data_IF_921079300023
#
_entry.id   IF_921079300023
#
_cell.length_a   1.000
_cell.length_b   1.000
_cell.length_c   1.000
_cell.angle_alpha   90.00
_cell.angle_beta   90.00
_cell.angle_gamma   90.00
#
_symmetry.space_group_name_H-M   'P 1'
#
loop_
_entity.id
_entity.type
_entity.pdbx_description
1 polymer ?
#
# COMPACT_ATOMS: atom_id res chain seq x y z
N UNK A 1 10.03 -22.39 12.19
CA UNK A 1 9.86 -22.63 10.83
C UNK A 1 9.39 -21.68 10.14
N UNK A 2 10.05 -20.74 9.74
CA UNK A 2 9.57 -19.41 8.95
C UNK A 2 8.41 -20.04 7.69
N UNK A 3 6.97 -19.41 8.33
CA UNK A 3 6.18 -19.52 6.80
C UNK A 3 6.67 -19.00 5.68
N UNK A 4 6.78 -19.04 4.67
CA UNK A 4 6.86 -18.73 3.45
C UNK A 4 5.82 -17.54 2.88
N UNK A 5 6.29 -16.05 2.77
CA UNK A 5 5.39 -15.10 2.75
C UNK A 5 3.78 -15.58 1.36
N UNK A 6 4.27 -17.02 0.88
CA UNK A 6 3.55 -17.10 -0.27
C UNK A 6 2.69 -18.17 0.59
N UNK A 7 2.78 -19.19 1.43
CA UNK A 7 1.76 -19.82 2.36
C UNK A 7 1.05 -18.92 3.60
N UNK A 8 1.38 -17.65 3.79
CA UNK A 8 0.45 -16.63 3.97
C UNK A 8 -0.62 -15.91 3.36
N UNK A 9 0.18 -15.85 1.88
CA UNK A 9 -0.86 -15.00 0.99
C UNK A 9 -1.81 -16.38 0.57
N UNK A 10 -2.14 -17.48 0.42
CA UNK A 10 -2.15 -18.66 0.29
C UNK A 10 -3.00 -18.93 1.63
N UNK A 11 -3.39 -18.88 3.01
CA UNK A 11 -3.96 -19.11 3.93
C UNK A 11 -5.51 -18.98 3.64
N UNK A 12 -6.27 -18.36 2.91
CA UNK A 12 -7.77 -18.49 2.61
C UNK A 12 -8.26 -18.53 1.32
N UNK A 13 -7.20 -19.54 0.45
CA UNK A 13 -7.77 -18.99 -1.07
C UNK A 13 -6.88 -19.28 -1.99
N UNK A 14 -6.98 -18.50 -2.95
CA UNK A 14 -6.12 -17.99 -4.04
C UNK A 14 -4.89 -17.31 -3.47
N UNK A 15 -4.23 -16.91 -3.80
CA UNK A 15 -2.59 -15.77 -3.38
C UNK A 15 -3.52 -14.79 -3.68
N UNK A 16 -3.69 -14.05 -2.63
CA UNK A 16 -3.94 -12.49 -2.62
C UNK A 16 -2.91 -11.40 -2.44
N UNK A 17 -2.47 -10.57 -3.25
CA UNK A 17 -1.74 -8.90 -2.99
C UNK A 17 -2.14 -7.84 -2.75
N UNK A 18 -2.78 -7.85 -2.05
CA UNK A 18 -3.43 -6.37 -1.03
C UNK A 18 -2.90 -5.12 -1.24
N UNK A 19 -2.72 -4.32 -1.77
CA UNK A 19 -2.80 -3.01 -2.21
C UNK A 19 -3.15 -1.91 -1.65
N UNK A 20 -2.45 -1.04 -0.76
CA UNK A 20 -2.80 0.29 -0.15
C UNK A 20 -2.44 1.29 -0.71
N UNK A 21 -3.24 2.50 -1.06
CA UNK A 21 -2.63 3.80 -1.52
C UNK A 21 -3.20 4.71 -0.80
N UNK A 22 -2.39 5.99 -0.51
CA UNK A 22 -2.80 7.34 -0.17
C UNK A 22 -2.38 8.22 -1.10
N UNK A 23 -3.17 9.16 -1.49
CA UNK A 23 -2.36 10.41 -2.10
C UNK A 23 -2.90 10.30 -3.78
N UNK A 24 -3.41 9.46 -4.21
CA UNK A 24 -3.85 9.17 -5.71
C UNK A 24 -5.18 9.48 -6.11
N UNK A 25 -6.20 10.13 -5.13
CA UNK A 25 -7.45 10.50 -5.15
C UNK A 25 -8.27 9.23 -4.57
N UNK A 26 -9.86 9.27 -4.41
CA UNK A 26 -10.52 8.38 -3.96
C UNK A 26 -11.04 7.69 -5.71
N UNK A 27 -10.36 7.90 -6.78
CA UNK A 27 -10.69 7.32 -8.17
C UNK A 27 -9.65 5.84 -7.81
N UNK A 28 -10.31 4.81 -8.17
CA UNK A 28 -9.45 3.39 -8.23
C UNK A 28 -8.90 3.99 -9.64
N UNK A 29 -7.65 3.12 -10.13
CA UNK A 29 -6.87 2.67 -11.43
C UNK A 29 -7.98 1.74 -11.77
N UNK A 30 -7.98 1.65 -13.32
CA UNK A 30 -9.03 0.58 -13.91
C UNK A 30 -7.67 -0.81 -13.45
N UNK A 31 -8.61 -1.80 -14.19
CA UNK A 31 -7.61 -3.41 -13.77
C UNK A 31 -6.84 -3.29 -15.14
N UNK A 32 -6.68 -2.80 -16.20
CA UNK A 32 -5.75 -2.91 -17.14
C UNK A 32 -4.48 -2.55 -16.94
N UNK A 33 -4.37 -1.37 -15.77
CA UNK A 33 -3.32 -0.48 -15.17
C UNK A 33 -2.62 -1.80 -14.46
N UNK A 34 -3.13 -2.75 -13.86
CA UNK A 34 -2.35 -4.15 -12.72
C UNK A 34 -2.20 -4.90 -14.41
N UNK A 35 -2.16 -5.48 -15.28
CA UNK A 35 -1.60 -6.03 -15.77
C UNK A 35 -0.24 -5.78 -16.36
N UNK A 36 0.71 -5.94 -15.45
CA UNK A 36 2.03 -5.75 -15.00
C UNK A 36 2.90 -7.25 -15.09
N UNK A 37 4.20 -6.85 -14.97
CA UNK A 37 5.72 -7.82 -15.13
C UNK A 37 4.89 -8.84 -15.92
N UNK A 38 4.46 -9.12 -17.13
CA UNK A 38 3.54 -9.89 -17.56
C UNK A 38 2.87 -11.00 -17.25
N UNK A 39 1.73 -10.89 -16.49
CA UNK A 39 0.94 -10.90 -15.03
C UNK A 39 -0.62 -10.47 -15.40
N UNK A 40 -1.46 -10.97 -15.43
CA UNK A 40 -2.63 -10.57 -15.09
C UNK A 40 -3.23 -11.32 -14.07
N UNK A 41 -4.07 -10.99 -13.05
CA UNK A 41 -4.76 -10.69 -11.59
C UNK A 41 -6.08 -12.03 -12.64
N UNK A 42 -6.10 -13.19 -11.65
CA UNK A 42 -7.19 -13.75 -12.22
C UNK A 42 -8.82 -13.07 -11.35
N UNK A 43 -8.84 -12.49 -10.26
CA UNK A 43 -9.90 -11.88 -9.61
C UNK A 43 -8.61 -10.24 -9.06
N UNK A 44 -9.83 -9.48 -9.58
CA UNK A 44 -9.78 -7.88 -9.35
C UNK A 44 -10.90 -6.97 -8.59
N UNK A 45 -10.39 -6.46 -7.18
CA UNK A 45 -11.32 -5.78 -6.62
C UNK A 45 -10.71 -4.20 -5.98
N UNK A 46 -11.25 -3.17 -6.30
CA UNK A 46 -10.66 -1.98 -6.18
C UNK A 46 -11.81 -1.28 -5.39
N UNK A 47 -11.44 -0.73 -4.35
CA UNK A 47 -12.80 0.21 -3.49
C UNK A 47 -12.08 1.60 -2.54
N UNK A 48 -12.27 2.49 -2.86
CA UNK A 48 -11.74 3.27 -1.68
C UNK A 48 -12.71 3.12 -0.22
N UNK A 49 -11.83 3.32 0.67
CA UNK A 49 -11.66 2.72 1.81
C UNK A 49 -13.24 3.77 2.78
N UNK A 50 -14.03 2.90 3.48
CA UNK A 50 -15.38 3.66 3.95
C UNK A 50 -14.63 4.41 5.88
N UNK A 51 -15.33 5.05 6.07
CA UNK A 51 -15.09 6.11 7.10
C UNK A 51 -13.31 6.62 7.44
N UNK A 52 -12.62 7.02 6.47
CA UNK A 52 -11.37 7.73 6.34
C UNK A 52 -11.84 8.99 7.55
N UNK A 53 -10.88 9.11 8.24
CA UNK A 53 -10.68 10.01 9.04
C UNK A 53 -10.33 11.53 7.71
N UNK A 54 -10.88 12.80 7.90
CA UNK A 54 -10.73 14.01 7.35
C UNK A 54 -9.11 14.58 6.63
N UNK A 55 -7.85 13.95 7.41
CA UNK A 55 -7.25 13.82 6.38
C UNK A 55 -6.65 12.88 5.41
N UNK A 56 -6.92 11.49 5.75
CA UNK A 56 -7.45 10.85 4.62
C UNK A 56 -7.88 10.78 3.42
N UNK A 57 -9.19 11.31 3.68
CA UNK A 57 -10.49 11.77 3.15
C UNK A 57 -10.23 11.88 2.08
N UNK A 58 -9.57 12.99 2.16
CA UNK A 58 -9.24 14.40 1.04
C UNK A 58 -7.98 13.63 -0.17
N UNK A 59 -7.26 12.82 0.51
CA UNK A 59 -6.21 12.37 -0.39
C UNK A 59 -6.32 11.01 -0.86
N UNK A 60 -7.47 10.47 -0.30
CA UNK A 60 -8.29 9.16 -0.94
C UNK A 60 -7.18 8.27 -0.37
N UNK A 61 -7.76 7.20 0.04
CA UNK A 61 -7.26 6.14 0.28
C UNK A 61 -7.69 4.42 -0.31
N UNK A 62 -7.69 3.51 -1.40
CA UNK A 62 -8.16 2.98 -2.10
C UNK A 62 -7.71 1.80 -1.89
N UNK A 63 -7.88 0.47 -1.82
CA UNK A 63 -7.16 -0.89 -1.73
C UNK A 63 -7.57 -1.41 -2.89
N UNK A 64 -6.59 -2.07 -3.19
CA UNK A 64 -6.62 -2.84 -4.15
C UNK A 64 -6.18 -4.52 -4.29
N UNK A 65 -7.14 -5.42 -3.69
CA UNK A 65 -7.38 -6.87 -3.59
C UNK A 65 -6.87 -7.78 -5.02
N UNK A 66 -6.14 -8.56 -5.33
CA UNK A 66 -5.28 -9.02 -6.71
C UNK A 66 -5.45 -10.13 -6.34
N UNK A 67 -5.87 -11.18 -6.52
CA UNK A 67 -5.95 -12.46 -6.54
C UNK A 67 -5.32 -13.09 -7.87
N UNK A 68 -4.40 -13.97 -7.46
CA UNK A 68 -4.00 -15.35 -8.47
C UNK A 68 -4.31 -16.59 -7.89
N UNK A 69 -4.66 -17.71 -8.91
CA UNK A 69 -5.26 -19.17 -8.80
C UNK A 69 -3.61 -20.03 -9.00
N UNK A 70 -2.99 -19.27 -9.65
CA UNK A 70 -1.40 -19.99 -9.92
C UNK A 70 -0.48 -19.36 -8.99
N UNK A 71 0.02 -20.05 -8.39
CA UNK A 71 1.17 -19.90 -6.77
C UNK A 71 2.24 -20.17 -7.77
N UNK A 72 3.21 -20.76 -8.36
CA UNK A 72 3.81 -20.85 -9.21
C UNK A 72 4.18 -19.46 -9.75
N UNK A 73 3.79 -18.35 -9.99
CA UNK A 73 4.04 -16.83 -10.37
C UNK A 73 4.75 -16.31 -9.27
N UNK A 74 6.03 -15.57 -9.85
CA UNK A 74 6.58 -14.83 -9.35
C UNK A 74 6.06 -13.02 -8.97
N UNK A 75 5.16 -13.41 -7.57
CA UNK A 75 4.54 -12.07 -7.01
C UNK A 75 5.22 -11.45 -6.17
N UNK A 76 6.27 -11.66 -5.99
CA UNK A 76 7.17 -10.62 -5.21
C UNK A 76 7.52 -9.70 -6.21
N UNK A 77 7.67 -10.21 -7.70
CA UNK A 77 8.32 -9.53 -8.70
C UNK A 77 6.81 -8.27 -8.93
N UNK A 78 5.81 -8.85 -9.10
CA UNK A 78 4.54 -8.82 -9.39
C UNK A 78 4.04 -7.33 -7.83
N UNK A 79 4.32 -8.03 -6.73
CA UNK A 79 3.87 -6.87 -5.67
C UNK A 79 4.88 -5.47 -6.05
N UNK A 80 5.87 -5.72 -6.46
CA UNK A 80 7.05 -4.59 -6.56
C UNK A 80 6.53 -3.74 -8.25
N UNK A 81 6.28 -4.26 -8.59
CA UNK A 81 5.60 -3.83 -10.13
C UNK A 81 4.21 -3.27 -9.88
N UNK A 82 3.26 -3.30 -9.19
CA UNK A 82 1.90 -2.68 -8.45
C UNK A 82 2.43 -1.29 -7.96
N UNK A 83 3.00 -1.74 -6.98
CA UNK A 83 3.56 -0.48 -6.14
C UNK A 83 4.38 0.11 -6.88
N UNK A 84 5.11 0.22 -7.79
CA UNK A 84 5.41 0.97 -8.64
C UNK A 84 4.30 1.99 -9.21
N UNK A 85 3.66 1.16 -9.86
CA UNK A 85 2.27 1.80 -10.75
C UNK A 85 1.53 2.34 -10.04
N UNK A 86 1.63 2.31 -8.38
CA UNK A 86 0.62 3.12 -8.01
C UNK A 86 0.98 4.32 -7.42
N UNK A 87 2.52 4.28 -7.15
CA UNK A 87 3.47 5.50 -7.37
C UNK A 87 3.83 6.85 -7.75
N UNK A 88 3.06 6.20 -9.18
CA UNK A 88 3.96 6.74 -10.45
C UNK A 88 3.92 8.16 -10.48
N UNK A 89 2.14 8.18 -10.49
CA UNK A 89 1.59 9.38 -11.40
C UNK A 89 1.54 11.08 -10.09
N UNK A 90 1.21 10.18 -9.02
CA UNK A 90 1.02 11.87 -7.94
C UNK A 90 1.79 11.39 -6.51
N UNK A 91 1.72 12.09 -5.82
CA UNK A 91 2.15 12.33 -4.78
C UNK A 91 1.32 11.46 -3.92
N UNK A 92 2.13 10.11 -3.34
CA UNK A 92 1.34 9.07 -2.58
C UNK A 92 2.59 8.36 -1.77
N UNK A 93 1.84 7.48 -1.28
CA UNK A 93 2.64 6.47 -0.22
C UNK A 93 1.67 4.99 -0.26
N UNK A 94 2.34 3.99 -1.87
CA UNK A 94 1.70 2.61 -1.26
C UNK A 94 2.24 1.86 -0.30
N UNK A 95 1.16 0.26 0.48
CA UNK A 95 2.24 -0.72 0.66
C UNK A 95 0.93 -1.72 0.76
N UNK A 96 1.84 -2.75 0.18
CA UNK A 96 1.17 -4.34 0.08
C UNK A 96 1.27 -4.95 2.09
N UNK A 97 0.15 -5.18 2.15
CA UNK A 97 0.48 -5.89 3.59
C UNK A 97 -0.97 -7.15 3.82
N UNK A 98 -0.93 -7.78 4.35
CA UNK A 98 -1.74 -9.22 4.48
C UNK A 98 -3.39 -8.64 5.01
N UNK A 99 -4.21 -9.38 4.55
CA UNK A 99 -5.94 -9.36 4.94
C UNK A 99 -5.48 -9.07 6.52
N UNK A 100 -6.49 -7.73 6.71
CA UNK A 100 -6.78 -7.32 8.43
C UNK A 100 -5.83 -6.65 8.78
N UNK A 101 -4.53 -6.01 8.11
CA UNK A 101 -4.36 -4.96 9.04
C UNK A 101 -4.79 -3.70 8.66
N UNK A 102 -6.21 -3.24 8.88
CA UNK A 102 -6.66 -2.09 8.52
C UNK A 102 -7.17 -0.95 10.20
N UNK A 103 -6.39 -0.42 10.69
CA UNK A 103 -6.78 0.50 11.70
C UNK A 103 -6.02 1.72 11.44
N UNK A 104 -6.68 2.55 10.90
CA UNK A 104 -5.92 4.47 10.21
C UNK A 104 -5.29 4.48 11.16
N UNK A 105 -5.28 4.45 12.80
CA UNK A 105 -4.34 4.95 13.49
C UNK A 105 -2.62 4.33 13.47
N UNK A 106 -3.05 3.10 12.98
CA UNK A 106 -2.25 2.19 13.29
C UNK A 106 -1.38 1.89 11.57
N UNK A 107 -1.71 2.70 10.79
CA UNK A 107 -1.24 2.92 9.20
C UNK A 107 0.19 3.12 9.38
N UNK A 108 0.81 2.03 9.17
CA UNK A 108 2.81 1.90 8.58
C UNK A 108 3.30 1.87 10.20
N UNK A 109 2.70 2.04 10.91
CA UNK A 109 3.37 1.61 12.39
C UNK A 109 4.41 0.70 12.34
N UNK A 110 4.82 0.60 13.52
CA UNK A 110 6.22 -0.15 14.26
C UNK A 110 5.12 -1.58 14.53
N UNK A 111 3.77 -1.45 14.83
CA UNK A 111 3.03 -2.49 15.18
C UNK A 111 2.67 -3.63 14.49
N UNK A 112 2.25 -2.87 13.01
CA UNK A 112 1.69 -3.65 12.24
C UNK A 112 2.92 -3.77 11.12
N UNK A 113 4.37 -3.24 11.61
CA UNK A 113 5.25 -3.59 10.43
C UNK A 113 5.62 -5.19 9.97
N UNK A 114 5.63 -5.62 10.71
CA UNK A 114 5.96 -7.15 10.51
C UNK A 114 4.56 -8.00 9.51
N UNK A 115 3.42 -6.91 9.14
CA UNK A 115 2.07 -7.22 8.41
C UNK A 115 2.22 -7.05 7.18
N UNK A 116 2.77 -5.60 6.86
CA UNK A 116 3.21 -4.94 5.71
C UNK A 116 4.81 -5.93 4.73
N UNK A 117 4.27 -6.11 3.43
CA UNK A 117 5.62 -6.55 2.56
C UNK A 117 6.06 -6.14 1.90
N UNK A 118 5.45 -5.00 1.93
CA UNK A 118 6.19 -4.01 0.66
C UNK A 118 5.45 -2.62 0.90
N UNK A 119 6.35 -1.29 0.68
CA UNK A 119 5.93 -0.39 0.56
C UNK A 119 6.46 0.12 -1.15
N UNK A 120 5.88 1.84 -1.14
CA UNK A 120 6.38 2.66 -2.32
C UNK A 120 6.01 3.73 -1.81
N UNK A 121 6.77 4.99 -1.81
CA UNK A 121 6.94 6.30 -1.80
C UNK A 121 7.59 6.79 -3.37
N UNK A 122 6.24 7.94 -3.58
CA UNK A 122 6.70 9.00 -5.10
C UNK A 122 7.86 9.02 -4.90
N UNK A 123 8.75 9.42 -6.43
CA UNK A 123 10.21 9.22 -6.48
C UNK A 123 11.01 8.57 -6.05
N UNK A 124 10.54 7.12 -5.33
CA UNK A 124 11.34 6.04 -4.74
C UNK A 124 11.02 4.74 -5.36
N UNK A 125 12.28 3.66 -5.92
CA UNK A 125 11.69 2.66 -5.90
C UNK A 125 11.11 1.41 -4.55
N UNK A 126 10.08 1.08 -5.29
CA UNK A 126 9.17 0.09 -4.55
C UNK A 126 10.55 -0.76 -3.70
N UNK A 127 10.00 -1.30 -2.30
CA UNK A 127 10.82 -2.28 -1.26
C UNK A 127 9.90 -2.92 -1.28
N UNK A 128 10.15 -4.27 -1.66
CA UNK A 128 9.90 -5.85 -1.10
C UNK A 128 10.35 -6.99 -0.54
N UNK A 129 9.82 -7.34 0.67
CA UNK A 129 10.59 -8.05 1.57
C UNK A 129 9.75 -9.63 1.74
N UNK A 130 10.12 -10.59 1.15
CA UNK A 130 9.32 -11.89 1.57
C UNK A 130 9.87 -12.66 2.14
N UNK A 131 10.52 -12.53 2.92
CA UNK A 131 11.25 -13.40 4.21
C UNK A 131 10.84 -13.27 5.53
N UNK A 132 9.63 -13.49 6.30
CA UNK A 132 8.32 -13.34 7.01
C UNK A 132 9.66 -13.57 8.47
N UNK A 133 11.04 -13.56 8.41
CA UNK A 133 12.00 -13.51 9.88
C UNK A 133 12.29 -12.03 9.70
N UNK A 134 12.71 -11.74 8.17
CA UNK A 134 13.43 -10.30 8.01
C UNK A 134 11.76 -9.32 8.46
N UNK A 135 10.71 -9.52 7.94
CA UNK A 135 9.57 -8.75 8.15
C UNK A 135 9.46 -8.33 9.46
N UNK A 136 10.40 -9.15 10.79
CA UNK A 136 9.55 -9.24 11.95
C UNK A 136 11.09 -8.55 12.79
N UNK A 137 12.31 -8.01 11.94
CA UNK A 137 13.24 -7.65 12.34
C UNK A 137 13.36 -5.70 12.90
N UNK A 138 14.34 -5.52 13.75
CA UNK A 138 14.55 -4.21 13.25
C UNK A 138 14.64 -3.45 12.19
N UNK A 139 15.37 -4.13 11.33
CA UNK A 139 15.88 -3.24 9.97
C UNK A 139 14.82 -2.96 8.94
N UNK A 140 13.07 -3.91 9.21
CA UNK A 140 12.12 -3.96 8.54
C UNK A 140 11.33 -2.59 8.87
N UNK A 141 11.36 -2.76 10.38
CA UNK A 141 10.72 -2.09 11.26
C UNK A 141 11.07 -0.60 11.14
N UNK A 142 12.47 0.12 10.90
CA UNK A 142 13.18 0.92 9.96
C UNK A 142 12.61 1.63 8.73
N UNK A 143 12.44 0.74 8.21
CA UNK A 143 12.10 0.85 6.55
C UNK A 143 10.34 0.84 6.77
N UNK A 144 9.99 0.71 7.29
CA UNK A 144 8.43 1.21 7.63
C UNK A 144 8.24 2.43 8.41
N UNK A 145 8.65 2.71 9.23
CA UNK A 145 8.81 4.16 9.82
C UNK A 145 9.30 5.06 9.17
N UNK A 146 10.29 5.21 7.92
CA UNK A 146 10.21 5.81 6.79
C UNK A 146 9.56 6.09 6.00
N UNK A 147 8.43 4.83 5.48
CA UNK A 147 7.50 5.27 5.08
C UNK A 147 6.89 6.11 5.84
N UNK A 148 6.23 5.14 6.82
CA UNK A 148 5.29 6.15 8.08
C UNK A 148 5.76 7.90 7.94
N UNK A 149 6.81 8.33 8.05
CA UNK A 149 7.22 9.42 7.86
C UNK A 149 7.31 10.43 6.87
N UNK A 150 7.32 9.45 5.46
CA UNK A 150 6.74 10.20 4.09
C UNK A 150 4.99 9.66 4.46
N UNK A 151 4.42 9.45 4.78
CA UNK A 151 3.08 9.54 5.12
C UNK A 151 2.32 10.65 5.93
N UNK A 152 3.27 11.00 7.13
CA UNK A 152 2.70 11.71 7.98
C UNK A 152 2.89 12.98 7.13
N UNK A 153 4.18 13.49 6.72
CA UNK A 153 4.59 14.46 5.54
C UNK A 153 3.56 14.99 4.32
N UNK A 154 2.77 13.83 4.11
CA UNK A 154 1.74 13.95 2.85
C UNK A 154 0.45 14.29 3.64
N UNK A 155 0.06 14.14 4.58
CA UNK A 155 -0.92 14.48 5.61
C UNK A 155 -0.83 15.63 6.06
N UNK A 156 0.81 16.03 6.74
CA UNK A 156 0.37 17.73 6.62
C UNK A 156 0.38 18.45 5.86
N UNK A 157 1.12 18.39 4.69
CA UNK A 157 0.81 19.28 3.53
C UNK A 157 -0.64 19.19 2.53
N UNK A 158 -1.13 17.97 2.53
CA UNK A 158 -2.79 18.35 2.76
C UNK A 158 -3.42 19.41 4.08
N UNK A 159 -2.91 19.54 5.41
CA UNK A 159 -3.34 20.63 6.02
C UNK A 159 -3.29 21.81 5.54
N UNK A 160 -2.10 22.03 4.89
CA UNK A 160 -1.40 23.55 5.16
C UNK A 160 -2.18 24.01 3.72
N UNK A 161 -2.96 23.40 2.60
CA UNK A 161 -3.28 23.60 1.69
C UNK A 161 -4.57 24.37 1.87
N UNK A 162 -5.39 24.07 2.78
CA UNK A 162 -6.39 24.26 3.38
C UNK A 162 -6.62 25.38 3.95
N UNK A 163 -5.71 26.01 4.81
CA UNK A 163 -5.29 27.07 5.34
C UNK A 163 -5.63 28.66 4.48
N UNK A 164 -4.84 28.55 3.51
CA UNK A 164 -4.32 29.38 2.54
C UNK A 164 -5.47 29.44 1.51
N UNK A 165 -6.44 28.74 1.58
CA UNK A 165 -8.09 29.19 0.76
C UNK A 165 -9.42 29.71 1.88
N UNK A 166 -8.86 29.91 3.04
CA UNK A 166 -9.60 30.44 4.08
C UNK A 166 -9.46 31.78 4.49
N UNK A 167 -8.60 32.78 3.89
CA UNK A 167 -8.05 33.79 4.47
C UNK A 167 -7.54 34.88 3.30
N UNK A 168 -8.89 35.54 2.13
CA UNK A 168 -9.24 36.31 1.95
C UNK A 168 -10.42 37.04 1.86
N UNK A 169 -10.55 37.90 3.02
CA UNK A 169 -11.77 38.82 3.29
C UNK A 169 -11.10 40.29 3.92
N UNK A 170 -10.85 41.38 3.43
CA UNK A 170 -9.96 42.53 4.48
C UNK A 170 -11.07 43.18 2.97
#
# INVERSE_FOLDING_TARGET
MAAEIRDLLCWRGPASVNVFVIGSGNTPLPEEAFHLAGMVPDAFLSFPLLGQPKAIERLGLVSYDLDFYDVSLDLREYTGAVLRRVCADTRAVAWAAFEGTFHYDELLTSRVAHQVYGYCTTGAEPVVEWDSAALRGDKWRNRIAEARAALDALLSASEVGTRQEGGDDC
#
